data_IF_845078196886
#
_entry.id   IF_845078196886
#
_cell.length_a   1.000
_cell.length_b   1.000
_cell.length_c   1.000
_cell.angle_alpha   90.00
_cell.angle_beta   90.00
_cell.angle_gamma   90.00
#
_symmetry.space_group_name_H-M   'P 1'
#
loop_
_entity.id
_entity.type
_entity.pdbx_description
1 polymer ?
#
# COMPACT_ATOMS: atom_id res chain seq x y z
N UNK A 1 16.60 -7.04 -19.87
CA UNK A 1 16.49 -6.91 -18.59
C UNK A 1 15.78 -5.64 -18.47
N UNK A 2 14.93 -5.24 -17.87
CA UNK A 2 14.27 -4.18 -17.14
C UNK A 2 14.37 -4.04 -15.87
N UNK A 3 14.26 -2.95 -14.93
CA UNK A 3 14.42 -3.09 -13.43
C UNK A 3 13.54 -2.07 -13.30
N UNK A 4 12.42 -2.54 -12.18
CA UNK A 4 10.97 -1.81 -12.02
C UNK A 4 11.26 -1.86 -10.01
N UNK A 5 10.83 -0.59 -9.41
CA UNK A 5 11.04 -0.42 -8.21
C UNK A 5 9.47 -0.01 -7.67
N UNK A 6 9.31 -1.58 -7.00
CA UNK A 6 7.27 -1.42 -6.65
C UNK A 6 7.67 -1.12 -5.23
N UNK A 7 7.12 0.58 -5.03
CA UNK A 7 6.80 1.13 -3.74
C UNK A 7 5.31 1.29 -3.40
N UNK A 8 5.39 0.96 -2.06
CA UNK A 8 3.35 0.76 -1.86
C UNK A 8 3.52 1.34 -0.44
N UNK A 9 1.97 2.46 -0.19
CA UNK A 9 1.82 2.76 0.78
C UNK A 9 0.43 2.68 0.98
N UNK A 10 -0.02 3.19 2.54
CA UNK A 10 -1.46 2.67 2.80
C UNK A 10 -2.28 3.68 2.53
N UNK A 11 -2.00 4.84 2.52
CA UNK A 11 -2.81 6.19 2.46
C UNK A 11 -1.44 7.35 1.79
N UNK A 12 -2.12 8.09 0.46
CA UNK A 12 -1.86 9.10 0.23
C UNK A 12 -0.69 10.02 0.81
N UNK A 13 -1.32 10.19 2.39
CA UNK A 13 -0.59 10.95 3.41
C UNK A 13 0.73 10.42 3.62
N UNK A 14 1.05 9.19 3.66
CA UNK A 14 2.49 8.59 3.52
C UNK A 14 3.44 9.11 3.07
N UNK A 15 4.92 9.27 3.39
CA UNK A 15 5.88 9.48 2.06
C UNK A 15 6.50 8.46 1.65
N UNK A 16 6.35 8.27 0.42
CA UNK A 16 6.61 7.39 -0.52
C UNK A 16 8.28 7.34 -0.68
N UNK A 17 8.63 8.87 -0.55
CA UNK A 17 10.02 9.09 -1.20
C UNK A 17 10.81 7.96 -0.79
N UNK A 18 10.98 7.81 0.44
CA UNK A 18 12.03 7.20 1.35
C UNK A 18 12.32 6.00 0.75
N UNK A 19 11.15 5.14 0.00
CA UNK A 19 11.25 3.50 -0.98
C UNK A 19 11.72 4.18 -2.03
N UNK A 20 11.41 5.21 -3.14
CA UNK A 20 11.57 5.33 -4.12
C UNK A 20 13.46 5.99 -3.81
N UNK A 21 13.95 6.50 -2.77
CA UNK A 21 15.50 7.09 -2.93
C UNK A 21 15.95 5.22 -2.33
N UNK A 22 15.87 4.74 -1.40
CA UNK A 22 16.84 3.38 -1.31
C UNK A 22 16.59 2.15 -2.17
N UNK A 23 15.27 2.31 -2.82
CA UNK A 23 15.30 1.42 -4.41
C UNK A 23 16.48 2.11 -5.16
N UNK A 24 16.49 3.71 -5.68
CA UNK A 24 17.73 4.65 -6.55
C UNK A 24 18.50 4.26 -6.28
N UNK A 25 19.46 4.38 -4.89
CA UNK A 25 20.15 4.69 -4.00
C UNK A 25 20.90 3.16 -5.17
N UNK A 26 20.32 1.65 -4.75
CA UNK A 26 20.85 0.80 -5.66
C UNK A 26 20.90 0.28 -7.27
N UNK A 27 19.62 1.01 -7.60
CA UNK A 27 19.38 0.36 -8.92
C UNK A 27 18.49 1.97 -9.44
N UNK A 28 19.65 2.96 -9.76
CA UNK A 28 19.10 4.34 -10.71
C UNK A 28 18.62 4.17 -11.59
N UNK A 29 18.48 2.94 -12.56
CA UNK A 29 18.02 2.69 -13.64
C UNK A 29 16.66 2.42 -13.52
N UNK A 30 15.96 1.98 -12.14
CA UNK A 30 14.60 1.36 -12.02
C UNK A 30 13.34 2.13 -12.02
N UNK A 31 12.96 1.66 -13.02
CA UNK A 31 11.58 2.55 -13.19
C UNK A 31 10.66 2.45 -12.26
N UNK A 32 10.23 3.59 -11.27
CA UNK A 32 9.65 3.28 -10.33
C UNK A 32 8.03 2.88 -10.20
N UNK A 33 7.17 1.87 -9.46
CA UNK A 33 5.61 1.96 -9.69
C UNK A 33 5.19 2.62 -8.38
N UNK A 34 4.72 3.17 -7.77
CA UNK A 34 3.92 3.65 -7.56
C UNK A 34 2.52 3.09 -6.83
N UNK A 35 2.30 2.88 -5.78
CA UNK A 35 0.88 1.59 -5.26
C UNK A 35 0.45 2.55 -3.90
N UNK A 36 -0.85 3.20 -3.82
CA UNK A 36 -1.47 3.19 -2.68
C UNK A 36 -2.79 2.63 -2.43
N UNK A 37 -2.22 2.00 -1.29
CA UNK A 37 -3.52 0.78 -1.18
C UNK A 37 -3.41 0.21 0.21
N UNK A 38 -4.65 0.28 0.88
CA UNK A 38 -4.60 -0.31 2.16
C UNK A 38 -4.84 -1.36 2.48
N UNK A 39 -5.42 -2.27 1.71
CA UNK A 39 -6.16 -3.39 1.81
C UNK A 39 -4.68 -4.49 1.90
N UNK A 40 -4.86 -5.63 2.12
CA UNK A 40 -3.82 -6.88 2.85
C UNK A 40 -3.81 -7.90 1.42
N UNK A 41 -4.71 -7.88 0.92
CA UNK A 41 -4.63 -9.13 -0.59
C UNK A 41 -3.73 -8.07 -1.99
N UNK A 42 -3.47 -8.53 -2.83
CA UNK A 42 -3.16 -8.28 -3.92
C UNK A 42 -4.13 -8.06 -4.67
N UNK A 43 -5.24 -8.63 -5.08
CA UNK A 43 -6.52 -8.26 -6.08
C UNK A 43 -6.53 -7.36 -6.28
N UNK A 44 -6.55 -6.43 -5.11
CA UNK A 44 -6.92 -4.56 -5.13
C UNK A 44 -5.98 -3.86 -5.47
N UNK A 45 -4.72 -4.01 -6.10
CA UNK A 45 -3.45 -3.74 -6.43
C UNK A 45 -3.40 -3.06 -7.88
N UNK A 46 -4.25 -2.80 -8.65
CA UNK A 46 -4.07 -2.17 -9.97
C UNK A 46 -2.94 -1.99 -10.58
N UNK A 47 -1.79 -1.35 -10.21
CA UNK A 47 -0.64 -1.10 -10.53
C UNK A 47 0.52 -1.81 -10.60
N UNK A 48 0.07 -3.06 -9.22
CA UNK A 48 1.15 -4.29 -9.12
C UNK A 48 0.29 -5.32 -10.37
N UNK A 49 -0.93 -5.61 -10.68
CA UNK A 49 -1.55 -6.26 -11.40
C UNK A 49 -0.73 -5.82 -12.96
N UNK A 50 -0.68 -4.77 -13.49
CA UNK A 50 -0.41 -4.34 -14.44
C UNK A 50 0.81 -4.79 -14.54
N UNK A 51 1.75 -4.38 -13.25
CA UNK A 51 3.45 -4.67 -13.40
C UNK A 51 3.63 -6.08 -13.62
N UNK A 52 2.56 -7.48 -13.19
CA UNK A 52 3.05 -8.44 -12.93
C UNK A 52 2.59 -8.87 -14.35
N UNK A 53 1.97 -8.35 -15.02
CA UNK A 53 1.61 -8.95 -16.38
C UNK A 53 2.47 -8.33 -17.21
N UNK A 54 2.99 -7.42 -17.38
CA UNK A 54 4.35 -6.96 -17.81
C UNK A 54 5.24 -6.95 -17.96
N UNK A 55 5.96 -7.50 -17.02
CA UNK A 55 7.56 -7.95 -16.71
C UNK A 55 7.47 -9.50 -17.39
N UNK A 56 8.74 -9.76 -17.69
CA UNK A 56 9.04 -11.01 -18.45
C UNK A 56 10.41 -11.21 -17.88
N UNK A 57 10.69 -12.61 -18.69
CA UNK A 57 11.69 -13.14 -18.17
C UNK A 57 13.26 -12.81 -18.08
N UNK A 58 13.69 -12.93 -17.09
CA UNK A 58 15.14 -11.75 -17.13
C UNK A 58 15.08 -10.32 -16.29
N UNK A 59 13.73 -10.21 -16.38
CA UNK A 59 13.52 -8.67 -15.67
C UNK A 59 13.62 -8.57 -14.26
N UNK A 60 13.70 -7.86 -13.65
CA UNK A 60 13.75 -7.43 -12.52
C UNK A 60 12.70 -6.59 -11.21
N UNK A 61 12.48 -7.39 -10.29
CA UNK A 61 11.57 -6.18 -9.56
C UNK A 61 12.13 -6.11 -8.03
N UNK A 62 12.59 -4.45 -7.77
CA UNK A 62 12.85 -4.25 -6.32
C UNK A 62 12.21 -3.71 -5.72
N UNK A 63 11.89 -4.45 -4.17
CA UNK A 63 11.56 -3.83 -3.34
C UNK A 63 12.19 -3.25 -1.78
N UNK A 64 11.68 -2.31 -1.27
CA UNK A 64 12.27 -1.73 0.21
C UNK A 64 12.79 -2.47 1.15
N UNK A 65 11.40 -3.20 1.21
CA UNK A 65 11.16 -4.90 1.87
C UNK A 65 10.42 -5.63 1.76
N UNK A 66 10.01 -6.98 2.24
CA UNK A 66 8.83 -7.98 1.89
C UNK A 66 7.28 -7.59 2.18
N UNK A 67 7.15 -6.69 3.47
CA UNK A 67 5.98 -6.08 3.78
C UNK A 67 5.36 -5.30 2.24
N UNK A 68 6.27 -4.79 1.27
CA UNK A 68 5.60 -3.99 0.24
C UNK A 68 5.15 -4.80 -0.78
N UNK A 69 5.62 -6.12 -1.01
CA UNK A 69 5.24 -7.55 -1.75
C UNK A 69 3.84 -7.67 -1.45
N UNK A 70 3.97 -8.28 -0.14
CA UNK A 70 2.99 -8.28 0.35
C UNK A 70 2.50 -8.14 2.20
N UNK A 71 1.33 -8.44 2.89
CA UNK A 71 1.17 -8.58 4.07
C UNK A 71 0.28 -9.66 4.27
N UNK A 72 0.19 -10.78 3.62
CA UNK A 72 0.16 -12.23 3.77
C UNK A 72 0.61 -12.67 3.75
N UNK A 73 1.12 -13.76 4.61
CA UNK A 73 2.18 -14.60 4.19
C UNK A 73 2.25 -15.45 2.86
N UNK A 74 0.71 -15.93 2.90
CA UNK A 74 0.87 -17.38 1.96
C UNK A 74 0.60 -16.75 0.36
N UNK A 75 0.04 -15.40 0.76
CA UNK A 75 -0.47 -15.14 -1.00
C UNK A 75 1.15 -14.30 -1.46
N UNK A 76 2.10 -13.98 -0.50
CA UNK A 76 3.30 -13.12 -0.19
C UNK A 76 4.18 -14.46 -1.25
N UNK A 77 4.18 -15.35 -0.29
CA UNK A 77 5.26 -16.52 -0.48
C UNK A 77 4.50 -17.40 -2.30
N UNK A 78 3.31 -17.27 -2.51
CA UNK A 78 2.79 -18.11 -3.98
C UNK A 78 3.13 -16.94 -4.87
N UNK A 79 2.95 -15.47 -4.82
CA UNK A 79 3.35 -14.87 -5.74
C UNK A 79 5.07 -14.68 -6.35
N UNK A 80 5.79 -14.70 -5.12
CA UNK A 80 7.42 -15.09 -4.77
C UNK A 80 7.60 -16.00 -5.77
N UNK A 81 6.89 -17.79 -5.74
CA UNK A 81 7.22 -18.98 -6.31
C UNK A 81 6.60 -18.56 -7.52
N UNK A 82 5.37 -18.15 -7.97
CA UNK A 82 4.87 -17.83 -9.29
C UNK A 82 5.88 -16.90 -9.86
N UNK A 83 6.43 -15.97 -9.45
CA UNK A 83 7.38 -14.92 -10.35
C UNK A 83 8.89 -15.53 -10.34
N UNK A 84 9.48 -16.15 -9.27
CA UNK A 84 10.91 -16.86 -9.73
C UNK A 84 10.32 -18.14 -10.51
N UNK A 85 9.54 -19.24 -10.73
CA UNK A 85 9.13 -19.81 -12.06
C UNK A 85 9.14 -19.30 -13.31
N UNK A 86 9.00 -17.87 -13.33
CA UNK A 86 8.63 -17.31 -14.19
C UNK A 86 9.89 -16.63 -15.33
N UNK A 87 11.24 -16.49 -14.39
CA UNK A 87 12.18 -15.85 -14.56
C UNK A 87 12.29 -15.10 -14.34
N UNK A 88 11.98 -14.22 -13.18
CA UNK A 88 11.64 -12.96 -12.59
C UNK A 88 12.67 -12.31 -11.14
N UNK A 89 13.55 -11.61 -11.53
CA UNK A 89 14.60 -11.65 -10.27
C UNK A 89 14.10 -10.82 -9.15
N UNK A 90 13.79 -11.09 -8.20
CA UNK A 90 13.10 -10.35 -7.06
C UNK A 90 14.15 -10.00 -6.18
N UNK A 91 14.33 -8.59 -5.84
CA UNK A 91 15.37 -7.85 -4.91
C UNK A 91 14.18 -7.46 -3.63
N UNK A 92 15.16 -8.05 -2.64
CA UNK A 92 14.28 -6.98 -1.09
C UNK A 92 15.34 -6.49 -0.52
N UNK A 93 15.65 -5.13 -0.41
CA UNK A 93 16.96 -4.45 -0.10
C UNK A 93 17.27 -4.68 1.46
N UNK A 94 15.82 -4.97 2.24
CA UNK A 94 15.89 -5.37 3.32
C UNK A 94 16.30 -6.27 4.05
N UNK A 95 15.79 -7.40 2.95
CA UNK A 95 15.78 -9.02 3.45
C UNK A 95 16.52 -9.74 1.96
N UNK A 96 18.06 -9.54 2.11
CA UNK A 96 18.85 -10.01 0.95
C UNK A 96 18.64 -11.34 0.78
N UNK A 97 19.08 -12.09 1.93
CA UNK A 97 18.73 -13.04 1.79
C UNK A 97 17.88 -14.30 1.28
N UNK A 98 16.77 -13.25 1.21
CA UNK A 98 15.46 -14.15 0.06
C UNK A 98 15.47 -13.66 -1.27
N UNK A 99 16.56 -13.00 -1.33
CA UNK A 99 16.55 -12.10 -3.44
C UNK A 99 16.72 -13.88 -4.14
N UNK A 100 15.78 -13.68 -5.19
CA UNK A 100 15.52 -14.61 -6.13
C UNK A 100 17.32 -15.45 -6.68
N UNK A 101 18.25 -14.35 -6.87
CA UNK A 101 19.58 -14.77 -6.60
C UNK A 101 20.60 -15.44 -6.00
N UNK A 102 19.93 -15.39 -4.45
CA UNK A 102 20.47 -16.10 -3.41
C UNK A 102 19.77 -17.49 -3.55
N UNK A 103 18.41 -17.72 -3.77
CA UNK A 103 17.52 -19.10 -3.90
C UNK A 103 18.10 -19.73 -4.98
N UNK A 104 18.23 -18.65 -6.13
CA UNK A 104 19.11 -19.60 -7.63
C UNK A 104 20.54 -20.22 -6.89
N UNK A 105 21.30 -19.37 -6.58
CA UNK A 105 22.80 -19.89 -6.12
C UNK A 105 22.72 -21.34 -4.92
N UNK A 106 21.38 -21.36 -3.96
CA UNK A 106 21.02 -22.27 -3.01
C UNK A 106 21.00 -23.75 -4.34
N UNK A 107 19.91 -23.60 -4.74
CA UNK A 107 20.11 -24.38 -5.97
C UNK A 107 20.83 -24.97 -6.95
N UNK A 108 21.78 -23.95 -7.48
CA UNK A 108 22.79 -24.33 -8.32
C UNK A 108 23.90 -24.89 -7.77
N UNK A 109 24.37 -24.50 -6.53
CA UNK A 109 25.39 -24.78 -5.79
C UNK A 109 24.96 -26.21 -4.85
N UNK A 110 24.08 -27.19 -5.08
CA UNK A 110 24.31 -28.18 -4.90
C UNK A 110 25.48 -29.27 -4.85
N UNK A 111 25.45 -29.86 -4.02
CA UNK A 111 26.55 -30.92 -4.02
C UNK A 111 26.97 -32.12 -5.16
N UNK A 112 28.19 -31.72 -6.12
CA UNK A 112 28.18 -32.41 -7.24
C UNK A 112 27.99 -34.23 -7.20
N UNK A 113 27.38 -34.73 -7.82
CA UNK A 113 27.09 -36.09 -7.68
C UNK A 113 28.08 -36.68 -8.07
N UNK A 114 29.44 -37.58 -7.62
CA UNK A 114 30.27 -38.54 -7.27
C UNK A 114 29.91 -39.55 -8.29
N UNK A 115 28.78 -40.03 -8.64
CA UNK A 115 28.68 -41.17 -9.69
C UNK A 115 29.24 -42.46 -8.89
N UNK A 116 28.49 -42.29 -7.32
CA UNK A 116 29.10 -43.62 -6.55
C UNK A 116 27.44 -43.70 -5.88
N UNK A 117 27.72 -44.76 -4.86
CA UNK A 117 26.13 -44.94 -3.95
C UNK A 117 26.06 -43.78 -3.04
N UNK A 118 26.77 -42.81 -2.92
CA UNK A 118 27.08 -41.75 -2.17
C UNK A 118 25.63 -40.55 -2.69
N UNK A 119 25.92 -40.74 -3.29
CA UNK A 119 25.02 -39.70 -4.36
C UNK A 119 23.33 -39.82 -3.92
N UNK A 120 22.87 -41.31 -3.78
CA UNK A 120 21.49 -40.98 -2.60
C UNK A 120 21.44 -40.20 -1.08
N UNK A 121 22.80 -40.03 -0.16
CA UNK A 121 23.10 -39.16 0.63
C UNK A 121 23.09 -37.62 0.02
N UNK A 122 24.10 -37.61 -0.89
CA UNK A 122 23.69 -36.64 -1.30
C UNK A 122 22.44 -35.49 -2.47
N UNK A 123 22.16 -36.34 -3.03
CA UNK A 123 20.41 -36.14 -3.32
C UNK A 123 19.44 -35.57 -2.31
N UNK A 124 20.19 -36.22 -1.32
CA UNK A 124 18.96 -36.08 0.02
C UNK A 124 19.33 -34.92 0.92
N UNK A 125 20.47 -34.71 0.46
CA UNK A 125 21.14 -33.39 1.24
C UNK A 125 20.99 -32.13 0.26
N UNK A 126 21.14 -31.77 -0.66
CA UNK A 126 20.11 -31.10 -1.92
C UNK A 126 18.49 -31.00 -2.06
N UNK A 127 18.38 -32.18 -1.80
CA UNK A 127 16.53 -31.60 -1.68
C UNK A 127 16.31 -30.83 0.27
N UNK A 128 17.38 -31.41 0.75
CA UNK A 128 16.87 -30.41 2.17
C UNK A 128 17.18 -29.09 2.37
N UNK A 129 18.57 -28.57 1.78
CA UNK A 129 19.16 -27.54 1.66
C UNK A 129 18.01 -26.59 0.65
N UNK A 130 17.49 -27.34 -0.37
CA UNK A 130 16.36 -26.00 -0.80
C UNK A 130 14.97 -26.02 -0.50
N UNK A 131 14.64 -27.15 0.12
CA UNK A 131 13.61 -27.36 1.36
C UNK A 131 13.60 -26.14 2.29
N UNK A 132 15.00 -26.15 3.31
CA UNK A 132 15.23 -24.76 4.08
C UNK A 132 15.26 -23.16 3.54
N UNK A 133 16.06 -23.14 2.04
CA UNK A 133 16.00 -22.04 1.56
C UNK A 133 14.18 -21.84 1.22
N UNK A 134 13.34 -22.35 1.11
CA UNK A 134 12.00 -22.08 0.71
C UNK A 134 11.43 -21.94 2.15
N UNK A 135 11.48 -22.57 3.41
CA UNK A 135 11.25 -22.18 4.44
C UNK A 135 11.93 -20.84 5.06
N UNK A 136 12.60 -20.46 4.73
CA UNK A 136 13.56 -19.23 5.07
C UNK A 136 12.61 -17.94 4.48
N UNK A 137 12.14 -18.55 3.22
CA UNK A 137 11.59 -17.33 2.51
C UNK A 137 10.12 -17.31 3.01
N UNK A 138 9.55 -17.92 3.35
CA UNK A 138 8.19 -18.42 4.24
C UNK A 138 8.55 -17.74 5.55
N UNK A 139 9.41 -17.92 6.50
CA UNK A 139 9.47 -16.97 7.52
C UNK A 139 9.42 -15.92 7.51
N UNK A 140 10.01 -14.82 6.14
CA UNK A 140 10.30 -13.51 6.20
C UNK A 140 8.59 -13.08 5.82
N UNK A 141 7.83 -14.00 4.98
CA UNK A 141 6.95 -13.35 4.84
C UNK A 141 5.91 -13.43 6.05
N UNK A 142 5.84 -14.67 6.91
CA UNK A 142 5.15 -14.56 8.17
C UNK A 142 5.77 -13.62 9.02
N UNK A 143 6.79 -12.63 9.19
CA UNK A 143 7.51 -12.08 10.14
C UNK A 143 6.92 -10.70 9.47
N UNK A 144 7.10 -10.68 8.55
CA UNK A 144 6.29 -9.88 7.86
C UNK A 144 4.95 -9.38 8.27
N UNK A 145 3.93 -10.29 8.09
CA UNK A 145 2.32 -10.34 8.19
C UNK A 145 2.56 -10.18 9.86
N UNK A 146 3.10 -10.60 10.74
CA UNK A 146 3.35 -10.47 12.13
C UNK A 146 3.10 -9.19 12.55
N UNK A 147 4.28 -8.57 12.11
CA UNK A 147 4.67 -7.23 12.63
C UNK A 147 3.23 -6.23 12.80
N UNK A 148 2.21 -6.24 10.98
CA UNK A 148 1.29 -6.00 10.87
C UNK A 148 -0.11 -5.90 11.69
N UNK A 149 0.24 -7.17 11.83
CA UNK A 149 -1.04 -8.07 13.55
C UNK A 149 -0.64 -7.02 14.60
N UNK A 150 0.75 -7.48 14.87
CA UNK A 150 1.74 -6.30 16.49
C UNK A 150 0.93 -5.04 16.16
N UNK A 151 1.24 -4.28 15.01
CA UNK A 151 0.99 -2.76 14.93
C UNK A 151 -0.41 -2.51 15.18
N UNK A 152 -0.88 -3.17 14.86
CA UNK A 152 -2.40 -3.42 14.72
C UNK A 152 -2.74 -3.12 16.11
N UNK A 153 -2.58 -4.80 16.25
CA UNK A 153 -2.78 -5.05 18.50
C UNK A 153 -2.24 -3.49 18.94
N UNK A 154 -1.28 -3.31 19.10
CA UNK A 154 -0.62 -1.88 20.10
C UNK A 154 -1.65 -0.68 19.96
N UNK A 155 -1.65 -0.82 18.64
CA UNK A 155 -2.87 0.59 18.44
C UNK A 155 -3.99 0.78 18.89
N UNK A 156 -4.60 -0.99 19.09
CA UNK A 156 -6.11 -0.94 19.73
C UNK A 156 -5.82 -1.14 21.22
N UNK A 157 -4.74 -1.41 21.96
CA UNK A 157 -4.35 -1.40 22.97
C UNK A 157 -4.36 -0.04 23.56
N UNK A 158 -3.36 0.73 22.77
CA UNK A 158 -2.99 1.96 23.04
C UNK A 158 -4.53 3.30 22.91
N UNK A 159 -5.45 3.05 22.35
CA UNK A 159 -6.65 3.78 22.33
C UNK A 159 -7.23 3.10 23.51
N UNK A 160 -7.31 1.90 24.05
CA UNK A 160 -7.95 1.72 24.84
C UNK A 160 -7.24 1.91 26.39
N UNK A 161 -6.34 1.73 26.52
CA UNK A 161 -5.25 2.83 27.23
C UNK A 161 -6.01 4.37 27.80
N UNK A 162 -5.88 4.68 26.36
CA UNK A 162 -6.23 6.56 26.67
C UNK A 162 -7.29 6.57 27.07
N UNK A 163 -8.29 5.59 26.43
CA UNK A 163 -9.78 5.62 26.85
C UNK A 163 -9.99 5.52 28.44
N UNK A 164 -9.51 4.56 29.01
CA UNK A 164 -9.73 4.51 30.25
C UNK A 164 -8.54 5.91 31.21
N UNK A 165 -7.61 6.41 30.50
CA UNK A 165 -7.24 7.36 31.47
C UNK A 165 -7.95 8.63 31.09
N UNK A 166 -9.46 8.73 30.59
CA UNK A 166 -10.14 9.83 29.87
C UNK A 166 -9.98 10.48 29.19
N UNK A 167 -8.86 9.91 28.36
CA UNK A 167 -8.28 10.93 27.35
C UNK A 167 -9.73 11.14 26.10
N UNK A 168 -9.84 11.64 25.35
CA UNK A 168 -11.14 11.81 24.60
C UNK A 168 -9.93 11.30 23.09
N UNK A 169 -10.41 9.94 22.50
CA UNK A 169 -10.78 9.56 21.58
C UNK A 169 -11.59 9.95 20.17
N UNK A 170 -10.74 10.03 18.94
CA UNK A 170 -11.54 10.42 17.87
C UNK A 170 -12.05 12.02 17.85
N UNK A 171 -12.89 12.46 17.25
CA UNK A 171 -13.43 13.95 17.25
C UNK A 171 -14.22 14.65 18.25
N UNK A 172 -14.08 15.29 19.26
CA UNK A 172 -14.88 15.94 20.04
C UNK A 172 -16.58 15.92 19.44
N UNK A 173 -17.13 15.74 20.50
CA UNK A 173 -18.93 15.81 20.22
C UNK A 173 -19.44 17.76 19.80
N UNK A 174 -20.12 17.67 18.70
CA UNK A 174 -20.52 19.03 18.55
C UNK A 174 -19.43 19.72 17.24
N UNK A 175 -18.13 19.08 16.84
CA UNK A 175 -16.68 20.07 16.43
C UNK A 175 -17.38 19.44 15.04
N UNK A 176 -17.55 20.92 14.04
CA UNK A 176 -17.84 21.14 12.92
C UNK A 176 -16.61 21.37 11.98
N UNK A 177 -16.07 20.14 11.29
CA UNK A 177 -15.19 20.37 10.30
C UNK A 177 -15.81 21.20 9.04
N UNK A 178 -15.35 21.73 9.14
CA UNK A 178 -15.74 22.12 7.37
C UNK A 178 -14.44 22.20 6.37
N UNK A 179 -14.78 21.43 5.16
CA UNK A 179 -13.98 20.91 4.09
C UNK A 179 -13.78 22.17 3.37
N UNK A 180 -12.82 22.50 3.19
CA UNK A 180 -12.54 23.70 1.84
C UNK A 180 -13.26 23.66 0.89
N UNK A 181 -13.34 22.57 0.26
CA UNK A 181 -14.44 21.51 -1.05
C UNK A 181 -16.06 21.87 -0.33
N UNK A 182 -16.81 22.10 1.02
CA UNK A 182 -17.46 22.85 1.31
C UNK A 182 -17.65 24.33 1.62
N UNK A 183 -16.36 24.88 1.79
CA UNK A 183 -16.36 26.26 2.06
C UNK A 183 -16.60 27.16 0.38
N UNK A 184 -15.88 26.76 -0.82
CA UNK A 184 -15.96 27.00 -1.55
C UNK A 184 -17.24 26.95 -2.17
N UNK A 185 -18.22 25.89 -2.01
CA UNK A 185 -19.41 25.54 -2.28
C UNK A 185 -20.03 26.47 -1.94
N UNK A 186 -20.03 26.85 -0.58
CA UNK A 186 -21.11 27.68 0.30
C UNK A 186 -20.99 29.15 -0.67
N UNK A 187 -19.25 29.33 -0.76
CA UNK A 187 -19.02 30.84 -1.49
C UNK A 187 -19.90 31.34 -3.21
N UNK A 188 -19.51 29.45 -3.63
CA UNK A 188 -20.56 29.91 -4.86
C UNK A 188 -22.11 30.06 -4.78
N UNK A 189 -22.46 29.27 -3.84
CA UNK A 189 -24.09 29.20 -3.34
C UNK A 189 -24.04 30.65 -3.32
N UNK A 190 -23.37 31.24 -2.01
CA UNK A 190 -23.84 33.15 -1.79
C UNK A 190 -23.50 33.88 -3.05
N UNK A 191 -22.50 33.45 -4.54
CA UNK A 191 -22.51 33.99 -5.51
C UNK A 191 -23.23 34.07 -6.25
N UNK A 192 -24.12 32.97 -6.45
CA UNK A 192 -24.68 33.01 -7.61
C UNK A 192 -26.18 32.73 -7.20
N UNK A 193 -26.74 32.79 -6.10
CA UNK A 193 -28.15 32.22 -5.85
C UNK A 193 -28.84 33.53 -5.44
N UNK A 194 -30.29 33.77 -6.45
CA UNK A 194 -31.16 34.75 -5.56
C UNK A 194 -31.25 34.97 -4.68
N UNK A 195 -30.94 34.29 -3.30
CA UNK A 195 -31.73 34.30 -2.15
C UNK A 195 -30.45 35.39 -1.50
N UNK A 196 -29.39 35.70 -1.91
CA UNK A 196 -28.23 36.17 -2.23
C UNK A 196 -27.74 37.38 -3.04
N UNK A 197 -28.57 37.76 -3.68
CA UNK A 197 -28.43 39.00 -4.48
C UNK A 197 -27.59 38.26 -5.78
N UNK A 198 -27.62 36.90 -6.07
CA UNK A 198 -27.07 36.50 -7.59
C UNK A 198 -28.41 36.34 -8.77
N UNK A 199 -28.04 35.87 -9.32
CA UNK A 199 -29.06 35.74 -10.72
C UNK A 199 -29.51 34.70 -11.16
N UNK A 200 -29.18 33.48 -10.42
CA UNK A 200 -29.92 31.66 -10.19
C UNK A 200 -31.19 31.44 -9.77
N UNK A 201 -31.44 30.48 -9.93
CA UNK A 201 -32.65 30.27 -9.14
C UNK A 201 -31.93 29.15 -8.32
N UNK A 202 -32.31 28.47 -7.31
CA UNK A 202 -31.94 27.14 -6.40
C UNK A 202 -31.72 26.28 -7.52
N UNK A 203 -32.76 25.41 -8.08
CA UNK A 203 -32.66 24.43 -9.11
C UNK A 203 -31.23 24.50 -10.32
N UNK A 204 -31.18 25.89 -10.56
CA UNK A 204 -30.14 26.12 -11.41
C UNK A 204 -28.47 26.10 -10.53
N UNK A 205 -28.54 26.39 -9.34
CA UNK A 205 -27.69 26.45 -8.35
C UNK A 205 -27.18 24.84 -8.62
N UNK A 206 -28.13 24.15 -7.79
CA UNK A 206 -28.40 22.83 -7.27
C UNK A 206 -27.42 22.33 -8.83
N UNK A 207 -27.72 22.10 -9.79
CA UNK A 207 -27.12 21.75 -11.45
C UNK A 207 -25.78 22.16 -11.55
N UNK A 208 -25.53 23.67 -11.41
CA UNK A 208 -24.20 24.47 -11.65
C UNK A 208 -23.10 23.59 -10.79
N UNK A 209 -23.42 23.27 -9.60
CA UNK A 209 -22.67 23.25 -8.34
C UNK A 209 -22.59 21.46 -8.27
N UNK A 210 -23.27 20.79 -8.92
CA UNK A 210 -23.22 19.06 -8.82
C UNK A 210 -23.73 18.82 -7.75
N UNK A 211 -24.76 19.33 -6.94
CA UNK A 211 -24.95 18.99 -4.84
C UNK A 211 -26.16 18.27 -5.13
N UNK A 212 -26.11 17.86 -3.70
CA UNK A 212 -27.66 17.19 -3.46
C UNK A 212 -28.65 18.07 -3.39
N UNK A 213 -29.98 18.62 -3.82
CA UNK A 213 -30.65 19.53 -3.09
C UNK A 213 -30.67 19.37 -1.40
N UNK A 214 -30.15 18.51 -0.99
CA UNK A 214 -30.66 18.13 0.70
C UNK A 214 -28.99 19.53 1.18
N UNK A 215 -27.91 18.41 0.48
CA UNK A 215 -26.65 19.58 0.88
C UNK A 215 -26.96 21.14 0.39
N UNK A 216 -27.56 21.33 -0.63
CA UNK A 216 -27.57 22.84 -0.91
C UNK A 216 -28.68 24.04 0.11
N UNK A 217 -29.63 22.88 0.51
CA UNK A 217 -30.75 23.36 1.75
C UNK A 217 -29.67 23.71 3.15
N UNK A 218 -29.39 22.45 3.36
CA UNK A 218 -28.34 22.90 4.30
C UNK A 218 -27.21 23.82 4.42
N UNK A 219 -26.86 23.69 3.20
CA UNK A 219 -25.60 25.34 3.27
C UNK A 219 -26.30 26.87 3.30
N UNK A 220 -27.08 26.58 2.16
CA UNK A 220 -28.01 27.58 2.48
C UNK A 220 -28.57 29.00 3.84
N UNK A 221 -29.36 27.38 4.74
CA UNK A 221 -29.40 27.95 5.99
C UNK A 221 -28.49 28.09 6.51
N UNK A 222 -26.88 27.81 6.76
CA UNK A 222 -25.63 28.00 7.39
C UNK A 222 -25.26 29.15 6.76
N UNK A 223 -25.44 29.83 5.78
CA UNK A 223 -24.82 30.60 4.95
C UNK A 223 -25.79 31.91 5.46
N UNK A 224 -26.77 31.90 5.65
CA UNK A 224 -27.68 32.64 6.30
C UNK A 224 -27.81 33.21 7.86
N UNK A 225 -27.51 32.01 8.63
CA UNK A 225 -27.35 32.14 10.11
C UNK A 225 -25.45 33.02 10.00
N UNK A 226 -24.77 32.62 9.42
CA UNK A 226 -23.32 33.37 9.55
C UNK A 226 -23.61 34.85 8.87
N UNK A 227 -24.38 35.39 7.91
CA UNK A 227 -24.55 36.60 7.80
C UNK A 227 -25.44 37.00 9.06
N UNK A 228 -25.99 36.32 9.70
CA UNK A 228 -26.90 37.20 10.75
C UNK A 228 -26.09 37.86 11.64
N UNK A 229 -25.22 36.83 12.12
CA UNK A 229 -24.20 37.37 13.42
C UNK A 229 -23.30 38.25 13.03
N UNK A 230 -23.30 38.75 11.54
CA UNK A 230 -22.54 39.45 11.37
C UNK A 230 -23.25 41.06 11.02
N UNK A 231 -24.39 41.28 11.38
CA UNK A 231 -25.56 42.33 11.61
C UNK A 231 -25.40 42.70 13.43
#
# INVERSE_FOLDING_TARGET
>A
MKTYGYCRISTGKQNIERQIRNIKDEYPEAMIVEEIYTGTKMEGREKWLKLIKNVREGDRIVFDSVSRMSRDAEEGFTAYEELYHRGIDLVFLKEPHINTSVYKKAMESGIEMTGTTVDYILEGVNKYMLALAKEQIKICFEQAEKEVKDLRRRTIEGIETARLNGKQIGRAAGTKIEYESTKQKKREIYKYSLSFNGMLKDKEVIKLLGISRNSYYKYKKEIKEELSWRK
#
